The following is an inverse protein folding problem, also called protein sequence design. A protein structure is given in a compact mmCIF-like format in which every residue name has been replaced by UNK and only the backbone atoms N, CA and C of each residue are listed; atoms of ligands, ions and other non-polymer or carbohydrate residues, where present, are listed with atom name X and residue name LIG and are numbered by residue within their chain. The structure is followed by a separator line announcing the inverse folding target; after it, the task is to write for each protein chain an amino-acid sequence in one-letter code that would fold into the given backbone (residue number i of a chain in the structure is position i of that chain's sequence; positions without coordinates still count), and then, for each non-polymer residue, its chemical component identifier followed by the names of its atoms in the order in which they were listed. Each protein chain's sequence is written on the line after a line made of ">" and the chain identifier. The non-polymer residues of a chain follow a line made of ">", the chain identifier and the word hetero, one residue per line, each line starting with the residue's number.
data_IF_775658732396
#
_entry.id   IF_775658732396
#
_cell.length_a   1.000
_cell.length_b   1.000
_cell.length_c   1.000
_cell.angle_alpha   90.00
_cell.angle_beta   90.00
_cell.angle_gamma   90.00
#
_symmetry.space_group_name_H-M   'P 1'
#
loop_
_entity.id
_entity.type
_entity.pdbx_description
1 polymer ?
#
# COMPACT_ATOMS: atom_id res chain seq x y z
N UNK A 1 11.62 26.79 0.61
CA UNK A 1 11.42 26.28 -1.46
C UNK A 1 12.13 25.17 -1.29
N UNK A 2 13.84 25.04 -0.34
CA UNK A 2 14.94 24.07 -0.91
C UNK A 2 14.37 22.62 -0.44
N UNK A 3 13.54 22.57 0.85
CA UNK A 3 13.03 21.05 1.84
C UNK A 3 12.58 20.53 0.91
N UNK A 4 11.23 20.79 0.13
CA UNK A 4 10.21 19.99 -0.36
C UNK A 4 10.81 19.48 -1.94
N UNK A 5 11.73 20.18 -2.88
CA UNK A 5 12.84 20.08 -3.71
C UNK A 5 13.53 18.58 -3.20
N UNK A 6 13.88 18.74 -1.90
CA UNK A 6 14.59 17.22 -1.49
C UNK A 6 13.27 15.84 -1.11
N UNK A 7 12.21 16.19 -1.05
CA UNK A 7 11.57 14.76 -0.86
C UNK A 7 11.04 14.58 -1.94
N UNK A 8 10.75 15.18 -2.65
CA UNK A 8 10.33 14.95 -4.51
C UNK A 8 11.62 14.37 -5.06
N UNK A 9 13.03 14.42 -4.70
CA UNK A 9 14.25 13.75 -5.55
C UNK A 9 14.49 12.47 -4.69
N UNK A 10 13.91 12.36 -3.53
CA UNK A 10 13.56 11.05 -2.99
C UNK A 10 12.93 9.86 -3.72
N UNK A 11 11.67 10.52 -4.09
CA UNK A 11 10.84 9.59 -4.94
C UNK A 11 11.64 9.31 -6.77
N UNK A 12 12.07 9.94 -6.84
CA UNK A 12 13.03 9.77 -8.23
C UNK A 12 14.21 9.16 -7.97
N UNK A 13 15.16 9.04 -7.31
CA UNK A 13 16.20 8.18 -7.06
C UNK A 13 16.09 6.74 -6.81
N UNK A 14 14.99 6.46 -5.59
CA UNK A 14 14.75 5.29 -5.12
C UNK A 14 14.46 4.06 -6.86
N UNK A 15 14.10 5.11 -8.23
CA UNK A 15 13.72 4.15 -9.08
C UNK A 15 15.57 3.21 -9.65
N UNK A 16 16.58 4.31 -9.28
CA UNK A 16 18.01 3.61 -9.95
C UNK A 16 18.26 2.52 -8.79
N UNK A 17 17.99 2.15 -7.77
CA UNK A 17 18.79 1.06 -6.71
C UNK A 17 18.09 -0.06 -7.13
N UNK A 18 16.81 -0.71 -7.85
CA UNK A 18 16.20 -1.55 -7.99
C UNK A 18 17.23 -2.60 -8.99
N UNK A 19 17.90 -2.56 -9.23
CA UNK A 19 18.62 -3.20 -10.37
C UNK A 19 19.33 -4.22 -9.90
N UNK A 20 19.19 -4.84 -8.48
CA UNK A 20 20.12 -5.60 -7.18
C UNK A 20 18.85 -6.46 -7.44
N UNK A 21 17.79 -6.33 -7.36
CA UNK A 21 16.86 -7.35 -6.71
C UNK A 21 15.78 -8.59 -7.78
N UNK A 22 16.38 -9.29 -8.49
CA UNK A 22 15.86 -10.18 -8.77
C UNK A 22 16.14 -11.01 -9.32
N UNK A 23 16.94 -12.09 -8.88
CA UNK A 23 17.80 -13.35 -8.33
C UNK A 23 16.68 -14.75 -7.60
N UNK A 24 15.63 -14.95 -8.23
CA UNK A 24 15.27 -16.55 -7.76
C UNK A 24 14.03 -16.49 -8.97
N UNK A 25 14.23 -18.10 -9.60
CA UNK A 25 13.22 -17.78 -10.96
C UNK A 25 11.91 -18.77 -10.35
N UNK A 26 10.73 -18.26 -10.01
CA UNK A 26 9.34 -18.90 -10.33
C UNK A 26 9.22 -19.72 -11.48
N UNK A 27 8.42 -20.97 -11.51
CA UNK A 27 8.37 -21.66 -12.74
C UNK A 27 7.45 -20.49 -13.47
N UNK A 28 7.63 -21.63 -14.95
CA UNK A 28 7.08 -21.00 -15.76
C UNK A 28 5.43 -20.50 -15.61
N UNK A 29 4.97 -21.81 -15.10
CA UNK A 29 3.62 -21.77 -14.80
C UNK A 29 3.66 -21.02 -13.69
N UNK A 30 4.06 -20.98 -12.22
CA UNK A 30 4.24 -20.06 -11.38
C UNK A 30 3.94 -18.60 -12.14
N UNK A 31 4.87 -17.82 -12.92
CA UNK A 31 4.87 -16.62 -13.74
C UNK A 31 3.63 -16.69 -14.41
N UNK A 32 3.49 -17.02 -15.06
CA UNK A 32 2.17 -17.17 -15.96
C UNK A 32 0.66 -16.98 -14.88
N UNK A 33 0.70 -17.89 -13.74
CA UNK A 33 -0.24 -17.31 -12.44
C UNK A 33 -0.03 -16.39 -12.10
N UNK A 34 1.02 -15.99 -11.75
CA UNK A 34 1.37 -14.31 -11.61
C UNK A 34 0.20 -13.42 -11.60
N UNK A 35 -0.66 -13.48 -12.45
CA UNK A 35 -1.32 -12.99 -13.39
C UNK A 35 -3.16 -13.38 -12.90
N UNK A 36 -3.34 -14.47 -12.66
CA UNK A 36 -4.80 -14.75 -12.02
C UNK A 36 -4.90 -14.01 -11.00
N UNK A 37 -5.79 -12.70 -11.36
CA UNK A 37 -6.61 -11.83 -10.35
C UNK A 37 -7.57 -13.13 -10.05
N UNK A 38 -7.75 -13.56 -7.99
CA UNK A 38 -8.17 -14.82 -7.64
C UNK A 38 -8.31 -15.44 -8.39
N UNK A 39 -8.50 -17.03 -7.78
CA UNK A 39 -8.73 -18.19 -7.67
C UNK A 39 -7.47 -19.10 -8.03
N UNK A 40 -6.63 -20.00 -7.55
CA UNK A 40 -6.37 -21.22 -8.06
C UNK A 40 -6.86 -22.53 -7.13
N UNK A 41 -7.90 -23.04 -7.65
CA UNK A 41 -8.13 -24.33 -6.92
C UNK A 41 -7.50 -25.37 -7.12
N UNK A 42 -6.14 -25.13 -6.44
CA UNK A 42 -4.74 -25.95 -7.03
C UNK A 42 -4.05 -26.53 -6.03
N UNK A 43 -3.42 -27.87 -5.71
CA UNK A 43 -2.76 -28.17 -4.27
C UNK A 43 -1.89 -26.90 -3.98
N UNK A 44 -1.87 -26.90 -2.71
CA UNK A 44 -0.98 -25.76 -1.80
C UNK A 44 0.56 -26.04 -2.39
N UNK A 45 1.36 -25.15 -3.11
CA UNK A 45 2.72 -24.98 -3.18
C UNK A 45 3.38 -24.67 -1.48
N UNK A 46 3.76 -25.40 -1.16
CA UNK A 46 4.49 -24.87 0.29
C UNK A 46 4.23 -23.96 0.88
N UNK A 47 3.24 -23.28 1.22
CA UNK A 47 3.48 -21.69 1.56
C UNK A 47 4.47 -21.21 2.47
N UNK A 48 4.79 -22.14 3.31
CA UNK A 48 5.27 -22.17 4.56
C UNK A 48 6.96 -22.17 4.09
N UNK A 49 7.43 -22.50 3.35
CA UNK A 49 8.42 -22.80 2.83
C UNK A 49 9.19 -21.25 1.88
N UNK A 50 7.71 -21.03 1.09
CA UNK A 50 8.02 -19.66 0.53
C UNK A 50 7.63 -18.54 1.13
N UNK A 51 6.98 -18.17 2.28
CA UNK A 51 7.04 -17.34 3.49
C UNK A 51 8.50 -17.19 3.83
N UNK A 52 9.28 -18.61 4.43
CA UNK A 52 10.26 -18.51 4.74
C UNK A 52 10.94 -17.99 4.18
N UNK A 53 11.52 -18.68 2.50
CA UNK A 53 12.21 -18.32 1.78
C UNK A 53 12.08 -16.64 1.37
N UNK A 54 10.70 -15.97 1.25
CA UNK A 54 11.24 -14.72 1.13
C UNK A 54 11.73 -13.61 2.20
N UNK A 55 11.05 -13.96 3.49
CA UNK A 55 11.54 -13.41 4.98
C UNK A 55 12.95 -13.50 4.82
N UNK A 56 13.60 -14.41 4.41
CA UNK A 56 14.78 -15.24 4.52
C UNK A 56 15.88 -13.95 3.92
N UNK A 57 15.55 -13.57 2.61
CA UNK A 57 16.05 -12.75 1.32
C UNK A 57 15.78 -11.23 1.65
N UNK A 58 14.63 -10.78 2.12
CA UNK A 58 14.18 -9.40 2.82
C UNK A 58 15.18 -8.80 3.70
N UNK A 59 15.85 -9.02 4.51
CA UNK A 59 17.15 -8.90 5.11
C UNK A 59 17.59 -7.63 3.83
N UNK A 60 17.90 -6.80 3.85
CA UNK A 60 18.48 -5.62 3.39
C UNK A 60 19.70 -5.34 4.21
N UNK A 61 20.76 -5.51 3.78
CA UNK A 61 21.77 -5.30 4.36
C UNK A 61 22.27 -3.71 4.73
N UNK A 62 22.24 -3.31 5.89
CA UNK A 62 22.81 -2.16 6.38
C UNK A 62 23.06 -1.43 5.54
N UNK A 63 24.06 -1.51 4.44
CA UNK A 63 25.22 -0.45 3.69
C UNK A 63 24.92 -0.11 2.84
N UNK A 64 23.99 0.03 2.39
CA UNK A 64 23.83 0.70 0.84
C UNK A 64 22.20 2.08 1.71
N UNK A 65 21.81 2.54 2.65
CA UNK A 65 21.21 3.21 3.18
C UNK A 65 21.80 4.76 3.80
N UNK A 66 23.19 4.58 3.08
CA UNK A 66 24.12 5.16 3.57
C UNK A 66 24.27 7.00 3.33
N UNK A 67 23.77 7.58 1.55
CA UNK A 67 23.81 7.96 1.08
C UNK A 67 22.64 9.82 1.13
N UNK A 68 22.10 9.07 2.29
CA UNK A 68 20.78 10.37 2.63
C UNK A 68 21.03 11.10 3.89
N UNK A 69 21.57 10.96 4.24
CA UNK A 69 22.21 11.03 6.17
C UNK A 69 22.46 12.52 6.45
N UNK A 70 21.00 13.60 6.51
CA UNK A 70 21.37 14.74 7.61
C UNK A 70 22.15 14.77 8.82
N UNK A 71 22.62 15.54 9.29
CA UNK A 71 23.77 16.21 9.84
C UNK A 71 23.67 15.40 11.53
N UNK A 72 22.48 15.04 12.12
CA UNK A 72 22.93 14.78 13.72
C UNK A 72 21.99 13.03 13.61
N UNK A 73 22.96 12.42 14.92
CA UNK A 73 22.34 11.39 14.95
C UNK A 73 21.16 10.71 15.30
N UNK A 74 20.27 11.73 16.05
CA UNK A 74 19.33 11.68 16.65
C UNK A 74 17.64 11.11 15.01
N UNK A 75 18.14 12.26 14.72
CA UNK A 75 17.15 12.52 13.16
C UNK A 75 17.44 11.30 12.54
N UNK A 76 18.79 10.43 11.85
CA UNK A 76 18.75 9.46 11.57
C UNK A 76 18.08 8.38 11.87
N UNK A 77 18.21 8.61 13.23
CA UNK A 77 17.55 7.26 14.12
C UNK A 77 15.85 7.33 13.76
N UNK A 78 15.64 8.41 14.17
CA UNK A 78 13.97 8.93 13.74
C UNK A 78 13.54 8.35 12.59
N UNK A 79 14.58 8.82 11.59
CA UNK A 79 13.93 8.57 9.97
C UNK A 79 13.94 6.77 10.07
N UNK A 80 15.03 6.10 10.52
CA UNK A 80 15.18 4.45 10.69
C UNK A 80 13.71 3.78 11.16
N UNK A 81 13.50 4.41 12.06
CA UNK A 81 12.39 4.23 12.81
C UNK A 81 10.89 4.56 12.24
N UNK A 82 10.48 5.14 11.44
CA UNK A 82 9.67 5.73 10.52
C UNK A 82 9.82 4.51 9.66
N UNK A 83 10.80 4.39 8.66
CA UNK A 83 11.15 3.58 7.73
C UNK A 83 10.66 2.46 8.21
N UNK A 84 11.47 1.80 8.81
CA UNK A 84 10.69 0.51 9.71
C UNK A 84 9.20 0.38 9.76
N UNK A 85 8.19 1.48 10.54
CA UNK A 85 7.00 1.29 10.41
C UNK A 85 6.63 1.08 8.82
N UNK A 86 6.88 1.97 8.08
CA UNK A 86 6.55 2.16 6.83
C UNK A 86 6.30 0.66 5.95
N UNK A 87 7.78 -0.23 6.36
CA UNK A 87 7.83 -1.22 5.58
C UNK A 87 7.11 -2.41 6.04
N UNK A 88 6.89 -2.38 7.39
CA UNK A 88 6.05 -3.26 7.87
C UNK A 88 4.14 -2.64 7.70
N UNK A 89 3.62 -1.56 7.31
CA UNK A 89 2.89 -1.66 7.13
C UNK A 89 2.45 -2.27 5.93
N UNK A 90 3.33 -1.80 4.74
CA UNK A 90 3.87 -2.66 3.43
C UNK A 90 3.31 -4.13 3.58
N UNK A 91 4.09 -4.72 4.44
CA UNK A 91 3.57 -6.03 4.84
C UNK A 91 2.58 -6.79 5.36
N UNK A 92 1.91 -5.81 6.44
CA UNK A 92 0.67 -6.20 6.87
C UNK A 92 -0.70 -6.00 5.78
N UNK A 93 -0.31 -5.18 5.08
CA UNK A 93 -1.27 -4.67 3.53
C UNK A 93 -0.88 -5.75 2.46
N UNK A 94 0.33 -6.31 2.47
CA UNK A 94 0.79 -7.65 1.81
C UNK A 94 -0.13 -8.55 1.80
N UNK A 95 -0.18 -9.44 3.42
CA UNK A 95 -0.46 -9.64 4.22
C UNK A 95 -2.15 -10.16 4.33
N UNK A 96 -2.79 -8.26 4.29
CA UNK A 96 -4.35 -8.29 3.90
C UNK A 96 -4.91 -8.89 2.63
N UNK A 97 -3.85 -8.88 1.54
CA UNK A 97 -4.20 -9.21 0.36
C UNK A 97 -4.20 -11.12 0.12
N UNK A 98 -3.78 -11.64 1.27
CA UNK A 98 -3.46 -13.23 1.21
C UNK A 98 -5.63 -13.62 1.13
N UNK A 99 -5.95 -14.35 -0.19
CA UNK A 99 -7.03 -15.06 -0.46
C UNK A 99 -7.16 -16.37 0.60
N UNK A 100 -7.62 -16.35 1.80
CA UNK A 100 -7.92 -17.94 2.69
C UNK A 100 -8.96 -18.45 1.82
N UNK A 101 -7.97 -19.77 1.79
CA UNK A 101 -9.38 -20.72 0.90
C UNK A 101 -10.96 -20.82 1.88
N UNK A 102 -10.86 -20.22 3.06
CA UNK A 102 -12.52 -20.76 3.58
C UNK A 102 -13.10 -19.50 3.53
N UNK A 103 -14.50 -19.24 3.57
CA UNK A 103 -15.12 -17.88 3.63
C UNK A 103 -15.27 -16.93 5.12
N UNK A 104 -14.81 -18.04 5.84
CA UNK A 104 -14.71 -17.25 7.85
C UNK A 104 -13.45 -16.73 7.54
N UNK A 105 -12.53 -16.68 6.96
CA UNK A 105 -10.90 -16.35 7.08
C UNK A 105 -10.39 -15.12 6.75
N UNK A 106 -11.45 -14.01 6.66
CA UNK A 106 -11.38 -12.89 5.54
C UNK A 106 -10.08 -12.01 6.41
N UNK A 107 -8.64 -11.89 5.60
CA UNK A 107 -7.52 -11.28 5.22
C UNK A 107 -7.71 -10.86 4.57
N UNK A 108 -8.80 -9.26 4.31
CA UNK A 108 -9.00 -8.78 3.25
C UNK A 108 -9.94 -7.24 3.79
N UNK A 109 -9.36 -6.84 4.80
CA UNK A 109 -9.52 -5.63 5.98
C UNK A 109 -9.84 -4.19 4.83
N UNK A 110 -8.92 -3.99 4.59
CA UNK A 110 -8.16 -2.89 3.07
C UNK A 110 -7.95 -3.38 2.07
N UNK A 111 -9.02 -4.18 1.28
CA UNK A 111 -8.24 -4.90 0.86
C UNK A 111 -8.33 -3.93 -0.70
N UNK A 112 -8.09 -4.20 -2.02
CA UNK A 112 -8.00 -3.55 -3.01
C UNK A 112 -6.91 -1.68 -2.83
N UNK A 113 -6.79 -1.02 -3.95
CA UNK A 113 -6.14 -0.01 -4.22
C UNK A 113 -6.51 1.27 -3.40
N UNK A 114 -7.61 0.81 -3.55
CA UNK A 114 -8.70 1.93 -2.70
C UNK A 114 -8.40 2.14 -1.34
N UNK A 115 -8.88 0.95 -0.47
CA UNK A 115 -8.68 1.03 0.87
C UNK A 115 -7.16 0.65 1.20
N UNK A 116 -6.23 0.08 0.41
CA UNK A 116 -5.15 -0.07 0.90
C UNK A 116 -4.53 1.17 0.60
N UNK A 117 -4.41 1.99 -0.08
CA UNK A 117 -3.84 3.40 -0.16
C UNK A 117 -4.19 4.40 1.21
N UNK A 118 -5.61 4.69 1.32
CA UNK A 118 -6.35 4.58 2.50
C UNK A 118 -5.51 4.43 3.99
N UNK A 119 -5.35 3.15 4.28
CA UNK A 119 -5.12 2.32 5.57
C UNK A 119 -3.21 3.31 5.44
N UNK A 120 -2.67 3.36 4.26
CA UNK A 120 -1.25 3.86 4.98
C UNK A 120 -0.89 5.53 4.97
N UNK A 121 -2.51 6.24 4.24
CA UNK A 121 -2.10 7.48 4.38
C UNK A 121 -2.60 7.75 5.98
N UNK A 122 -3.94 6.93 6.61
CA UNK A 122 -4.00 7.15 8.19
C UNK A 122 -3.35 6.95 8.85
N UNK A 123 -2.06 5.69 8.61
CA UNK A 123 -1.05 5.19 9.89
C UNK A 123 0.35 6.07 9.25
N UNK A 124 0.27 6.85 8.19
CA UNK A 124 1.59 7.97 7.97
C UNK A 124 1.26 9.36 8.61
N UNK A 125 -0.33 9.76 8.51
CA UNK A 125 -0.41 10.96 8.90
C UNK A 125 -0.26 11.08 10.52
N UNK A 126 -0.99 9.51 10.92
CA UNK A 126 -0.95 9.62 12.46
C UNK A 126 0.35 9.98 13.25
N UNK A 127 1.56 8.85 12.22
CA UNK A 127 3.28 9.37 12.84
C UNK A 127 3.43 10.26 12.60
N UNK A 128 3.03 11.29 11.16
CA UNK A 128 3.41 12.24 11.39
C UNK A 128 3.15 13.55 12.20
N UNK A 129 1.48 13.01 12.73
CA UNK A 129 1.34 14.35 14.01
C UNK A 129 1.78 14.09 15.23
N UNK A 130 2.33 12.65 15.54
CA UNK A 130 3.09 12.14 16.81
C UNK A 130 4.24 12.96 16.58
N UNK A 131 4.69 12.92 15.42
CA UNK A 131 6.71 13.47 15.28
C UNK A 131 5.90 15.70 15.63
N UNK A 132 5.43 15.62 14.99
CA UNK A 132 5.13 17.26 14.80
C UNK A 132 4.10 17.60 16.01
N UNK A 133 3.82 16.88 17.13
CA UNK A 133 3.25 17.32 18.18
C UNK A 133 4.43 18.01 19.19
N UNK A 134 5.33 17.07 19.03
CA UNK A 134 6.93 17.54 19.66
C UNK A 134 7.81 18.61 19.19
N UNK A 135 8.02 18.45 17.23
CA UNK A 135 8.68 19.35 17.18
C UNK A 135 7.88 20.63 16.58
N UNK A 136 7.00 20.60 16.45
CA UNK A 136 6.40 21.94 16.31
C UNK A 136 6.77 22.73 14.81
N UNK A 137 7.03 21.99 13.84
CA UNK A 137 7.88 22.41 12.65
C UNK A 137 7.10 22.91 11.25
N UNK A 138 5.76 21.87 11.09
CA UNK A 138 5.10 21.70 10.15
C UNK A 138 3.18 22.32 10.51
N UNK A 139 2.38 22.68 10.00
CA UNK A 139 1.08 23.06 9.99
C UNK A 139 0.47 21.19 10.06
N UNK A 140 -0.43 21.34 11.49
CA UNK A 140 -0.81 20.25 11.56
C UNK A 140 -1.94 19.90 10.75
N UNK A 141 -2.15 18.41 10.47
CA UNK A 141 -3.44 18.02 9.32
C UNK A 141 -4.30 18.55 9.84
N UNK A 142 -5.65 19.35 9.21
CA UNK A 142 -6.76 19.86 9.69
C UNK A 142 -6.14 20.14 11.20
N UNK A 143 -6.06 20.92 11.50
CA UNK A 143 -5.83 21.17 12.99
C UNK A 143 -5.95 20.28 14.04
N UNK A 144 -5.61 19.05 13.88
CA UNK A 144 -6.10 18.29 15.03
C UNK A 144 -5.31 17.73 16.02
N UNK A 145 -3.93 18.91 15.80
CA UNK A 145 -2.27 18.69 17.00
C UNK A 145 -3.82 19.00 18.85
N UNK A 146 -4.23 20.30 18.66
CA UNK A 146 -4.54 20.69 19.97
C UNK A 146 -5.60 19.42 20.47
N UNK A 147 -6.49 18.33 19.72
CA UNK A 147 -7.25 17.08 20.01
C UNK A 147 -5.92 16.46 20.46
N UNK A 148 -5.42 16.07 20.04
CA UNK A 148 -3.87 15.03 20.40
C UNK A 148 -3.21 15.63 21.93
N UNK A 149 -3.10 16.79 22.49
CA UNK A 149 -3.34 17.11 24.09
C UNK A 149 -4.11 17.26 24.23
N UNK A 150 -5.05 16.69 24.11
CA UNK A 150 -6.30 16.98 24.42
C UNK A 150 -6.88 15.71 25.30
N UNK A 151 -6.57 14.20 24.41
CA UNK A 151 -6.05 12.71 24.37
C UNK A 151 -5.21 12.70 25.32
N UNK A 152 -4.21 13.03 24.73
CA UNK A 152 -2.61 12.93 25.87
C UNK A 152 -2.56 12.98 27.03
N UNK A 153 -3.64 14.15 27.92
CA UNK A 153 -3.08 15.01 28.44
C UNK A 153 -1.91 15.57 29.05
N UNK A 154 -1.08 15.59 27.85
CA UNK A 154 0.54 16.30 28.18
C UNK A 154 0.19 18.28 27.81
N UNK A 155 0.85 18.52 28.39
CA UNK A 155 1.15 19.78 28.03
C UNK A 155 1.15 20.07 26.29
N UNK A 156 0.41 20.85 25.79
CA UNK A 156 1.10 21.57 24.25
C UNK A 156 2.62 22.13 24.32
N UNK A 157 2.27 22.51 25.28
CA UNK A 157 4.17 22.93 25.61
C UNK A 157 5.67 21.74 25.48
N UNK A 158 5.23 20.70 25.58
CA UNK A 158 6.11 19.43 25.91
C UNK A 158 7.13 19.52 24.68
N UNK A 159 8.26 19.30 24.48
CA UNK A 159 9.47 19.32 24.07
C UNK A 159 10.27 18.03 23.58
N UNK A 160 11.05 18.12 22.53
CA UNK A 160 11.93 16.74 22.88
C UNK A 160 12.59 16.56 23.45
N UNK A 161 12.91 17.52 24.75
CA UNK A 161 13.78 16.93 25.77
C UNK A 161 12.55 15.67 27.36
N UNK A 162 11.33 15.98 26.41
CA UNK A 162 10.68 15.51 27.28
C UNK A 162 9.67 14.22 27.01
N UNK A 163 10.09 13.98 25.51
CA UNK A 163 9.32 12.97 24.30
C UNK A 163 10.58 11.89 23.93
N UNK A 164 10.62 10.53 23.87
CA UNK A 164 11.24 9.82 23.51
C UNK A 164 10.57 9.61 21.88
N UNK A 165 10.45 10.10 20.80
CA UNK A 165 10.11 10.06 19.28
C UNK A 165 10.21 8.74 18.84
N UNK A 166 11.10 7.93 19.50
CA UNK A 166 10.30 6.42 18.83
C UNK A 166 9.23 5.59 19.27
N UNK A 167 9.29 5.96 20.92
CA UNK A 167 7.73 5.79 21.11
C UNK A 167 6.95 6.29 20.67
N UNK A 168 6.59 7.26 20.16
CA UNK A 168 5.90 8.34 19.80
C UNK A 168 5.27 7.64 18.76
N UNK A 169 6.30 7.32 17.31
CA UNK A 169 6.12 6.61 16.11
C UNK A 169 5.65 5.33 15.95
N UNK A 170 6.02 4.48 16.90
CA UNK A 170 5.78 3.44 17.24
C UNK A 170 4.65 2.81 17.57
N UNK A 171 3.96 3.62 18.36
CA UNK A 171 2.57 3.21 19.43
C UNK A 171 1.50 4.24 18.29
N UNK A 172 1.82 5.61 17.69
CA UNK A 172 0.87 5.54 16.08
C UNK A 172 0.61 4.95 15.19
N UNK A 173 1.95 4.36 14.86
CA UNK A 173 1.75 3.18 13.46
C UNK A 173 1.02 1.94 14.18
N UNK A 174 1.20 1.20 15.70
CA UNK A 174 0.12 -0.31 15.80
C UNK A 174 -0.94 0.49 15.93
N UNK A 175 -1.15 1.49 16.91
CA UNK A 175 -2.58 2.14 17.13
C UNK A 175 -3.44 2.07 15.95
N UNK A 176 -2.70 2.84 14.70
CA UNK A 176 -3.54 2.86 13.71
C UNK A 176 -3.47 1.49 13.04
N UNK A 177 -2.71 1.15 12.41
CA UNK A 177 -3.06 -0.39 12.09
C UNK A 177 -3.27 -1.96 12.56
N UNK A 178 -3.81 -1.02 14.17
CA UNK A 178 -4.73 -2.38 14.76
C UNK A 178 -5.90 -1.50 14.59
N UNK A 179 -6.55 -0.69 14.12
CA UNK A 179 -7.88 -0.28 14.10
C UNK A 179 -8.24 -0.24 12.66
N UNK A 180 -7.26 -0.58 11.61
CA UNK A 180 -7.72 -0.61 10.47
C UNK A 180 -7.34 -1.98 9.53
N UNK A 181 -6.90 -3.21 10.68
CA UNK A 181 -6.38 -4.68 10.77
C UNK A 181 -6.82 -5.14 11.80
N UNK A 182 -7.58 -5.23 12.42
CA UNK A 182 -8.18 -5.73 13.89
C UNK A 182 -8.03 -7.26 14.07
N UNK A 183 -7.98 -8.04 12.72
CA UNK A 183 -7.58 -9.50 12.57
C UNK A 183 -6.71 -9.75 12.57
N UNK A 184 -5.74 -8.76 12.00
CA UNK A 184 -4.01 -8.87 12.75
C UNK A 184 -3.32 -8.35 14.10
N UNK A 185 -4.29 -7.97 14.81
CA UNK A 185 -3.49 -8.19 15.90
C UNK A 185 -2.80 -8.51 16.83
N UNK A 186 -2.27 -9.75 16.60
CA UNK A 186 -1.46 -10.33 17.09
C UNK A 186 -0.24 -10.18 16.24
N UNK A 187 0.20 -10.35 15.11
CA UNK A 187 1.00 -9.74 14.56
C UNK A 187 1.68 -8.54 14.76
N UNK A 188 0.35 -7.56 14.90
CA UNK A 188 1.13 -6.18 14.79
C UNK A 188 0.89 -5.73 16.31
N UNK A 189 0.74 -7.26 17.59
CA UNK A 189 1.12 -6.51 19.04
C UNK A 189 2.91 -7.09 19.12
N UNK A 190 2.80 -8.09 18.44
CA UNK A 190 4.22 -9.34 18.08
C UNK A 190 5.36 -8.23 17.98
N UNK A 191 5.09 -7.55 16.92
CA UNK A 191 6.52 -6.91 16.11
C UNK A 191 6.62 -5.57 16.95
N UNK A 192 5.89 -4.86 17.65
CA UNK A 192 5.69 -4.03 18.36
C UNK A 192 6.05 -3.96 19.51
N UNK A 193 6.11 -5.12 20.19
CA UNK A 193 6.70 -5.74 21.45
C UNK A 193 8.34 -5.88 20.96
N UNK A 194 8.51 -6.45 20.34
CA UNK A 194 9.72 -6.69 19.51
C UNK A 194 10.88 -5.53 19.06
N UNK A 195 9.60 -4.51 18.21
CA UNK A 195 10.66 -2.69 18.57
C UNK A 195 10.91 -1.87 19.41
N UNK A 196 9.88 -2.55 20.22
CA UNK A 196 10.48 -1.76 22.04
C UNK A 196 11.01 -2.09 22.44
N UNK A 197 10.94 -3.29 22.61
CA UNK A 197 12.52 -4.31 23.64
C UNK A 197 13.92 -4.11 22.43
N UNK A 198 13.80 -3.64 21.49
CA UNK A 198 15.08 -3.28 20.51
C UNK A 198 15.71 -2.04 20.31
N UNK A 199 14.54 -0.90 21.44
CA UNK A 199 14.74 0.75 21.27
C UNK A 199 15.68 0.71 22.56
N UNK A 200 16.88 1.89 22.64
CA UNK A 200 17.45 2.53 23.90
C UNK A 200 15.89 2.98 24.34
N UNK A 201 16.41 2.95 25.87
CA UNK A 201 16.08 3.72 26.64
C UNK A 201 16.32 4.98 27.25
N UNK A 202 15.22 6.07 26.65
CA UNK A 202 15.58 7.44 27.36
C UNK A 202 15.54 7.67 28.23
N UNK A 203 14.96 6.81 29.49
CA UNK A 203 13.84 6.98 30.62
C UNK A 203 12.59 7.16 30.86
N UNK A 204 11.76 6.50 31.25
CA UNK A 204 10.52 6.00 31.46
C UNK A 204 9.62 7.05 31.16
N UNK A 205 10.20 8.07 32.04
CA UNK A 205 9.21 9.40 31.54
C UNK A 205 9.01 9.61 30.32
N UNK A 206 9.85 9.74 29.20
CA UNK A 206 10.65 10.15 28.51
C UNK A 206 9.58 9.28 27.25
N UNK A 207 9.62 7.78 27.28
CA UNK A 207 9.07 6.75 27.12
C UNK A 207 7.76 7.00 27.01
N UNK A 208 7.08 7.18 28.69
CA UNK A 208 5.82 7.37 28.57
C UNK A 208 5.48 8.02 27.63
N UNK A 209 5.61 9.69 27.47
CA UNK A 209 5.23 10.26 26.91
C UNK A 209 5.22 10.32 25.60
N UNK A 210 6.24 9.36 25.11
CA UNK A 210 6.07 9.28 23.88
C UNK A 210 4.99 8.50 23.09
N UNK A 211 5.09 7.07 23.85
CA UNK A 211 3.76 6.53 23.96
C UNK A 211 2.73 7.42 24.08
N UNK A 212 1.66 8.17 24.82
CA UNK A 212 0.64 8.95 25.03
C UNK A 212 0.35 9.94 23.51
N UNK A 213 1.64 10.55 23.49
CA UNK A 213 1.53 11.05 22.23
C UNK A 213 1.20 10.00 20.57
N UNK A 214 2.13 9.17 20.53
CA UNK A 214 1.53 8.47 19.49
C UNK A 214 0.34 8.28 19.59
N UNK A 215 -0.05 7.46 20.71
CA UNK A 215 -1.56 6.86 20.69
C UNK A 215 -2.49 7.59 20.54
N UNK A 216 -2.34 9.12 21.13
CA UNK A 216 -3.34 10.05 20.82
C UNK A 216 -3.50 10.61 19.17
N UNK A 217 -2.28 10.78 18.78
CA UNK A 217 -1.72 11.04 17.20
C UNK A 217 -2.90 10.23 16.55
N UNK A 218 -2.37 8.64 16.86
CA UNK A 218 -3.75 7.53 16.37
C UNK A 218 -5.19 7.95 16.58
N UNK A 219 -5.19 8.26 17.51
CA UNK A 219 -6.91 8.39 18.14
C UNK A 219 -7.19 9.55 17.32
N UNK A 220 -6.96 10.61 17.29
CA UNK A 220 -7.24 12.00 17.18
C UNK A 220 -7.46 11.52 15.04
N UNK A 221 -6.29 11.07 14.39
CA UNK A 221 -6.47 10.71 13.13
C UNK A 221 -7.42 9.57 12.96
N UNK A 222 -7.84 8.64 13.51
CA UNK A 222 -8.54 7.78 13.37
C UNK A 222 -10.67 8.59 14.00
N UNK A 223 -10.49 9.69 14.76
CA UNK A 223 -11.62 10.26 14.97
C UNK A 223 -11.79 10.99 13.56
N UNK A 224 -11.14 11.35 13.31
CA UNK A 224 -11.35 12.09 11.65
C UNK A 224 -11.50 11.21 10.62
N UNK A 225 -10.83 10.14 10.33
CA UNK A 225 -11.12 9.08 9.03
C UNK A 225 -12.21 7.96 9.45
N UNK A 226 -12.43 7.86 10.28
CA UNK A 226 -13.31 6.86 10.79
C UNK A 226 -14.74 6.92 9.74
N UNK A 227 -15.41 7.49 9.78
CA UNK A 227 -16.62 8.07 9.41
C UNK A 227 -16.32 8.68 8.09
N UNK A 228 -15.29 8.41 7.01
CA UNK A 228 -14.73 9.52 6.40
C UNK A 228 -15.59 8.30 4.51
N UNK A 229 -16.18 7.30 4.57
CA UNK A 229 -17.79 6.90 3.96
C UNK A 229 -16.45 6.04 3.17
N UNK A 230 -15.34 5.46 3.48
CA UNK A 230 -14.41 4.24 3.08
C UNK A 230 -15.22 2.91 3.42
N UNK A 231 -15.70 2.80 4.30
CA UNK A 231 -16.08 1.46 5.21
C UNK A 231 -17.76 1.54 4.19
N UNK A 232 -18.26 2.25 3.29
CA UNK A 232 -19.68 1.71 2.30
C UNK A 232 -19.46 0.51 1.73
N UNK A 233 -20.31 -0.53 2.01
CA UNK A 233 -19.96 -1.89 1.31
C UNK A 233 -19.81 -1.64 0.18
N UNK A 234 -18.47 -2.27 -0.48
CA UNK A 234 -18.64 -2.42 -2.02
C UNK A 234 -19.32 -3.05 -2.58
N UNK A 235 -20.46 -2.52 -3.84
CA UNK A 235 -21.27 -2.96 -4.61
C UNK A 235 -20.89 -4.68 -4.78
N UNK A 236 -22.00 -5.39 -5.35
CA UNK A 236 -21.80 -6.98 -6.19
C UNK A 236 -21.67 -7.08 -7.17
N UNK A 237 -20.88 -7.22 -7.82
CA UNK A 237 -20.50 -6.94 -9.27
C UNK A 237 -21.72 -7.01 -9.82
N UNK A 238 -22.63 -8.23 -9.95
CA UNK A 238 -23.49 -8.00 -10.12
C UNK A 238 -24.59 -7.22 -10.24
N UNK A 239 -24.88 -6.37 -9.29
CA UNK A 239 -25.52 -5.48 -9.77
C UNK A 239 -25.32 -3.58 -10.44
N UNK A 240 -23.87 -4.13 -10.77
CA UNK A 240 -23.43 -3.26 -12.03
C UNK A 240 -23.22 -3.75 -13.18
N UNK A 241 -23.27 -4.74 -13.59
CA UNK A 241 -22.92 -5.94 -14.96
C UNK A 241 -24.52 -5.55 -15.89
N UNK A 242 -24.19 -4.61 -16.81
CA UNK A 242 -25.09 -4.97 -17.47
C UNK A 242 -25.07 -5.34 -19.19
N UNK A 243 -25.85 -5.68 -19.92
CA UNK A 243 -25.69 -6.43 -21.21
C UNK A 243 -25.59 -5.33 -22.37
N UNK A 244 -25.06 -4.62 -22.06
CA UNK A 244 -24.57 -3.23 -22.93
C UNK A 244 -22.89 -3.58 -22.86
N UNK A 245 -22.28 -3.38 -23.88
CA UNK A 245 -20.69 -3.85 -24.17
C UNK A 245 -20.13 -2.43 -23.57
N UNK A 246 -20.87 -1.17 -23.22
CA UNK A 246 -20.46 0.23 -23.47
C UNK A 246 -20.49 -0.14 -21.58
N UNK A 247 -20.67 -0.62 -20.69
CA UNK A 247 -20.53 -0.06 -19.81
C UNK A 247 -19.82 -1.51 -19.09
N UNK A 248 -19.12 -1.11 -17.93
CA UNK A 248 -18.11 -2.26 -17.39
C UNK A 248 -19.15 -3.32 -17.06
N UNK A 249 -18.42 -4.40 -16.95
CA UNK A 249 -18.76 -5.87 -16.94
C UNK A 249 -17.62 -6.76 -15.95
N UNK A 250 -18.01 -7.65 -15.21
CA UNK A 250 -17.38 -8.90 -14.21
C UNK A 250 -16.27 -9.28 -15.29
N UNK A 251 -14.61 -9.34 -15.14
CA UNK A 251 -14.03 -10.14 -16.49
C UNK A 251 -14.68 -11.41 -15.65
N UNK A 252 -14.53 -12.00 -17.11
CA UNK A 252 -15.05 -13.58 -16.91
C UNK A 252 -14.06 -14.90 -16.22
N UNK A 253 -13.03 -14.17 -16.05
CA UNK A 253 -11.93 -14.96 -15.69
C UNK A 253 -11.41 -14.44 -14.17
N UNK A 254 -12.05 -13.53 -13.43
CA UNK A 254 -12.06 -13.16 -12.14
C UNK A 254 -12.70 -13.88 -10.97
N UNK A 255 -12.54 -14.64 -9.96
CA UNK A 255 -13.31 -15.09 -9.09
C UNK A 255 -13.87 -13.67 -7.99
N UNK A 256 -13.67 -12.54 -8.37
CA UNK A 256 -13.85 -11.31 -7.45
C UNK A 256 -15.30 -10.91 -7.96
N UNK A 257 -16.29 -11.14 -6.95
CA UNK A 257 -17.87 -10.84 -7.16
C UNK A 257 -18.25 -9.30 -6.74
N UNK A 258 -17.30 -8.79 -6.36
CA UNK A 258 -17.66 -7.65 -5.92
C UNK A 258 -17.05 -6.60 -7.16
N UNK A 259 -17.77 -5.19 -7.70
CA UNK A 259 -16.64 -3.85 -7.72
C UNK A 259 -16.38 -3.27 -7.34
N UNK A 260 -14.86 -3.19 -6.65
CA UNK A 260 -14.28 -2.52 -5.99
C UNK A 260 -14.06 -1.69 -6.53
N UNK A 261 -13.99 -0.15 -5.87
CA UNK A 261 -14.50 0.78 -5.45
C UNK A 261 -15.40 1.78 -6.20
N UNK A 262 -16.61 0.69 -6.03
CA UNK A 262 -18.08 0.92 -6.86
C UNK A 262 -18.42 2.13 -5.74
N UNK A 263 -18.14 2.44 -4.69
CA UNK A 263 -18.61 3.59 -3.59
C UNK A 263 -17.24 4.35 -3.08
N UNK A 264 -16.17 4.29 -3.95
CA UNK A 264 -15.00 5.08 -3.61
C UNK A 264 -15.38 6.83 -3.91
N UNK A 265 -16.28 6.81 -5.10
CA UNK A 265 -16.25 8.41 -5.17
C UNK A 265 -17.30 8.97 -3.86
N UNK A 266 -17.79 8.81 -3.20
CA UNK A 266 -18.32 9.08 -1.85
C UNK A 266 -17.32 9.47 -0.85
N UNK A 267 -16.09 8.59 -0.57
CA UNK A 267 -15.25 9.19 0.38
C UNK A 267 -14.68 10.74 0.70
N UNK A 268 -14.56 11.44 2.04
CA UNK A 268 -14.34 12.37 1.91
C UNK A 268 -13.07 12.31 1.54
N UNK A 269 -12.31 13.38 0.58
CA UNK A 269 -10.73 13.05 0.35
C UNK A 269 -9.83 13.66 1.58
N UNK A 270 -9.09 13.60 1.97
CA UNK A 270 -7.44 14.04 3.03
C UNK A 270 -7.82 15.44 2.63
N UNK A 271 -6.95 15.65 1.81
CA UNK A 271 -6.64 16.82 1.30
C UNK A 271 -7.72 18.08 0.19
N UNK A 272 -7.60 17.18 -0.65
CA UNK A 272 -9.09 17.71 -1.72
C UNK A 272 -10.58 18.08 -1.58
N UNK A 273 -10.75 19.69 -1.56
CA UNK A 273 -12.10 20.15 -1.69
C UNK A 273 -13.27 19.36 -1.52
N UNK A 274 -13.19 18.36 -2.86
CA UNK A 274 -14.15 17.65 -3.53
C UNK A 274 -13.67 16.30 -4.47
N UNK A 275 -14.10 15.45 -4.32
CA UNK A 275 -14.22 14.31 -4.65
C UNK A 275 -14.17 14.04 -6.61
N UNK A 276 -14.45 15.05 -7.38
CA UNK A 276 -14.12 15.63 -8.45
C UNK A 276 -13.50 16.56 -9.50
N UNK A 277 -12.49 17.01 -8.07
CA UNK A 277 -11.59 18.30 -8.55
C UNK A 277 -10.49 18.43 -9.70
N UNK A 278 -10.28 16.68 -9.92
CA UNK A 278 -10.02 16.54 -10.99
C UNK A 278 -10.29 15.67 -12.02
N UNK A 279 -11.63 15.18 -12.26
CA UNK A 279 -12.42 14.83 -13.56
C UNK A 279 -12.08 15.77 -14.41
N UNK A 280 -11.62 14.29 -14.96
CA UNK A 280 -11.10 14.68 -17.00
C UNK A 280 -12.12 14.67 -17.09
N UNK A 281 -11.71 14.81 -18.92
CA UNK A 281 -12.97 15.16 -19.52
C UNK A 281 -13.58 13.53 -19.96
N UNK A 282 -14.88 13.09 -20.45
CA UNK A 282 -15.11 12.16 -21.14
C UNK A 282 -14.75 11.05 -21.99
N UNK A 283 -14.53 9.86 -22.54
CA UNK A 283 -14.10 9.36 -23.07
C UNK A 283 -14.17 9.43 -24.46
N UNK A 284 -13.25 9.34 -25.41
CA UNK A 284 -13.85 9.32 -26.86
C UNK A 284 -15.07 8.31 -27.11
N UNK A 285 -16.23 9.06 -27.90
CA UNK A 285 -17.45 8.11 -28.41
C UNK A 285 -17.17 6.84 -29.27
N UNK A 286 -17.92 5.76 -29.12
CA UNK A 286 -17.37 4.40 -29.25
C UNK A 286 -17.25 4.64 -30.93
N UNK A 287 -18.03 5.39 -31.71
CA UNK A 287 -17.36 6.07 -33.42
C UNK A 287 -17.23 6.63 -33.31
N UNK A 288 -16.11 7.20 -32.85
CA UNK A 288 -15.19 8.02 -33.13
C UNK A 288 -13.93 7.55 -33.38
N UNK A 289 -12.91 7.87 -34.58
CA UNK A 289 -11.85 7.19 -35.27
C UNK A 289 -10.77 6.98 -33.91
N UNK A 290 -10.76 7.99 -32.71
CA UNK A 290 -9.77 7.73 -31.66
C UNK A 290 -10.79 6.63 -31.02
N UNK A 291 -11.74 6.52 -30.62
CA UNK A 291 -11.90 5.24 -29.64
C UNK A 291 -11.54 4.15 -30.47
N UNK A 292 -11.98 4.15 -31.70
CA UNK A 292 -11.49 2.68 -32.49
C UNK A 292 -10.07 2.33 -32.61
N UNK A 293 -9.33 3.74 -32.73
CA UNK A 293 -7.56 3.67 -32.30
C UNK A 293 -7.11 2.80 -31.28
N UNK A 294 -7.71 3.78 -29.77
CA UNK A 294 -7.56 3.04 -28.71
C UNK A 294 -7.97 1.46 -28.69
N UNK A 295 -9.07 1.29 -28.84
CA UNK A 295 -9.40 -0.30 -29.18
C UNK A 295 -8.27 -1.61 -29.74
N UNK A 296 -7.77 -0.63 -30.99
CA UNK A 296 -7.19 -1.86 -31.62
C UNK A 296 -5.39 -1.69 -31.37
N UNK A 297 -4.67 -0.84 -30.53
CA UNK A 297 -3.69 -0.03 -29.80
C UNK A 297 -3.69 -1.19 -28.64
N UNK A 298 -4.79 -1.17 -28.03
CA UNK A 298 -5.05 -2.29 -26.86
C UNK A 298 -5.22 -4.25 -27.43
N UNK A 299 -5.87 -3.97 -28.30
CA UNK A 299 -6.60 -6.05 -28.99
C UNK A 299 -4.86 -6.02 -29.45
N UNK A 300 -3.74 -5.12 -30.00
CA UNK A 300 -3.13 -5.52 -30.71
C UNK A 300 -2.04 -5.35 -29.52
N UNK A 301 -1.78 -4.80 -28.57
CA UNK A 301 -0.80 -4.87 -27.63
C UNK A 301 -0.76 -5.53 -26.29
N UNK A 302 -2.40 -5.95 -25.96
CA UNK A 302 -2.36 -6.28 -24.81
C UNK A 302 -2.43 -8.30 -25.14
N UNK A 303 -2.42 -8.84 -26.05
CA UNK A 303 -2.87 -9.69 -26.40
C UNK A 303 -1.46 -11.02 -25.17
N UNK A 304 -2.29 -12.27 -25.39
CA UNK A 304 -1.94 -13.19 -25.08
C UNK A 304 -1.53 -14.69 -25.60
N UNK A 305 -0.69 -15.16 -26.32
CA UNK A 305 -0.57 -15.50 -27.10
C UNK A 305 -0.45 -17.38 -26.47
N UNK A 306 -0.28 -17.19 -25.36
CA UNK A 306 0.04 -18.64 -24.70
C UNK A 306 -0.82 -18.62 -23.42
N UNK A 307 -2.11 -18.16 -23.88
CA UNK A 307 -3.68 -18.55 -22.90
C UNK A 307 -3.88 -20.24 -23.48
N UNK A 308 -3.71 -20.90 -22.36
CA UNK A 308 -4.85 -21.80 -22.88
C UNK A 308 -5.70 -22.02 -23.26
N UNK A 309 -6.45 -22.89 -24.32
CA UNK A 309 -8.01 -22.34 -24.58
C UNK A 309 -8.97 -23.26 -23.85
N UNK A 310 -9.89 -22.29 -23.00
CA UNK A 310 -11.13 -23.07 -22.55
C UNK A 310 -12.24 -22.58 -23.43
N UNK A 311 -13.27 -22.42 -21.90
CA UNK A 311 -14.47 -22.27 -22.49
C UNK A 311 -14.79 -20.29 -22.22
N UNK A 312 -13.72 -19.61 -21.58
CA UNK A 312 -13.40 -18.28 -21.14
C UNK A 312 -12.17 -17.47 -21.51
N UNK A 313 -11.51 -18.52 -21.95
CA UNK A 313 -10.03 -17.98 -22.54
C UNK A 313 -9.82 -18.74 -23.93
N UNK A 314 -8.94 -17.52 -24.49
CA UNK A 314 -8.67 -17.96 -26.07
C UNK A 314 -6.97 -17.61 -26.35
N UNK A 315 -6.00 -18.21 -26.97
CA UNK A 315 -4.50 -17.70 -27.31
C UNK A 315 -5.38 -16.20 -28.14
N UNK A 316 -4.80 -14.97 -27.58
CA UNK A 316 -5.20 -13.92 -28.42
C UNK A 316 -3.57 -13.68 -29.19
N UNK A 317 -3.25 -12.79 -30.18
CA UNK A 317 -1.88 -12.80 -30.77
C UNK A 317 -1.93 -11.18 -30.31
N UNK A 318 -0.30 -10.73 -30.33
CA UNK A 318 0.14 -9.48 -29.74
C UNK A 318 1.45 -9.01 -30.53
N UNK A 319 1.33 -7.56 -31.10
CA UNK A 319 2.67 -7.22 -31.59
C UNK A 319 3.68 -7.00 -30.24
N UNK A 320 3.54 -7.11 -29.07
CA UNK A 320 3.89 -6.85 -28.08
C UNK A 320 5.48 -7.25 -27.93
N UNK A 321 6.08 -6.66 -27.48
CA UNK A 321 7.71 -7.02 -27.72
C UNK A 321 7.56 -7.43 -26.35
N UNK A 322 8.87 -8.39 -26.38
CA UNK A 322 9.52 -8.70 -25.40
C UNK A 322 8.93 -9.76 -24.53
N UNK A 323 10.03 -10.80 -22.95
CA UNK A 323 9.31 -11.67 -22.94
C UNK A 323 9.22 -11.68 -20.76
N UNK A 324 8.74 -12.60 -20.45
CA UNK A 324 8.27 -12.29 -19.07
C UNK A 324 9.69 -12.35 -18.00
N UNK A 325 10.74 -13.01 -18.56
CA UNK A 325 11.74 -13.29 -18.05
C UNK A 325 13.39 -12.84 -18.05
N UNK A 326 13.41 -11.56 -19.03
CA UNK A 326 14.27 -11.04 -19.55
C UNK A 326 14.43 -9.62 -18.61
N UNK A 327 15.78 -8.90 -18.60
CA UNK A 327 15.73 -7.92 -17.98
C UNK A 327 15.00 -6.46 -18.78
N UNK A 328 14.44 -5.53 -17.20
CA UNK A 328 13.87 -4.87 -17.34
C UNK A 328 14.90 -3.54 -18.64
N UNK A 329 14.38 -3.77 -20.11
CA UNK A 329 14.83 -2.28 -20.96
C UNK A 329 13.68 -2.29 -21.67
N UNK A 330 14.07 -0.76 -22.53
CA UNK A 330 13.28 -0.26 -22.66
C UNK A 330 12.24 -1.02 -24.06
N UNK A 331 13.05 -1.98 -24.90
CA UNK A 331 12.33 -3.01 -26.20
C UNK A 331 11.36 -3.79 -24.69
N UNK A 332 11.57 -4.37 -23.93
CA UNK A 332 10.68 -5.30 -22.74
C UNK A 332 9.38 -4.97 -22.89
N UNK A 333 8.52 -4.63 -23.50
CA UNK A 333 7.13 -3.91 -22.98
C UNK A 333 6.27 -4.71 -22.04
N UNK A 334 6.25 -6.36 -22.48
CA UNK A 334 6.19 -7.59 -21.42
C UNK A 334 6.68 -7.12 -20.12
N UNK A 335 7.63 -7.19 -19.67
CA UNK A 335 8.22 -6.54 -18.44
C UNK A 335 7.65 -5.83 -17.41
N UNK A 336 7.45 -4.48 -18.51
CA UNK A 336 7.32 -3.55 -18.50
C UNK A 336 5.38 -3.28 -17.79
N UNK A 337 4.74 -4.08 -18.45
CA UNK A 337 3.84 -4.08 -18.25
C UNK A 337 3.23 -5.04 -16.59
N UNK A 338 4.02 -6.25 -16.80
CA UNK A 338 4.12 -7.09 -15.24
C UNK A 338 5.04 -6.33 -14.28
N UNK A 339 5.65 -5.55 -14.25
CA UNK A 339 6.56 -4.98 -12.95
C UNK A 339 5.01 -3.87 -12.56
N UNK A 340 4.61 -3.11 -12.89
CA UNK A 340 3.45 -2.45 -12.79
C UNK A 340 2.09 -3.34 -12.07
N UNK A 341 2.34 -4.29 -12.62
CA UNK A 341 1.13 -5.20 -12.57
C UNK A 341 -0.01 -4.98 -11.01
N UNK A 342 0.91 -5.64 -9.95
CA UNK A 342 0.71 -4.89 -8.34
C UNK A 342 -1.53 -5.48 -8.05
N UNK A 343 -2.00 -6.56 -8.80
CA UNK A 343 -3.40 -6.10 -8.66
C UNK A 343 -3.74 -6.90 -7.81
N UNK A 344 -3.52 -6.62 -6.69
CA UNK A 344 -4.02 -7.32 -5.37
C UNK A 344 -4.05 -8.77 -5.21
N UNK A 345 -2.63 -9.09 -5.61
CA UNK A 345 -2.37 -10.31 -5.41
C UNK A 345 -1.84 -10.68 -4.15
N UNK A 346 -2.09 -11.61 -3.50
CA UNK A 346 -1.46 -11.87 -1.97
C UNK A 346 0.01 -12.05 -1.48
N UNK A 347 0.67 -11.52 -0.52
CA UNK A 347 1.94 -11.23 -0.43
C UNK A 347 2.71 -10.25 -1.32
N UNK A 348 1.65 -9.50 -2.82
CA UNK A 348 2.34 -8.48 -3.35
C UNK A 348 1.48 -7.10 -2.95
N UNK A 349 0.24 -7.38 -2.47
CA UNK A 349 -0.75 -6.17 -2.15
C UNK A 349 -1.46 -5.68 -3.76
N UNK A 350 -1.77 -4.71 -3.45
CA UNK A 350 -2.21 -3.38 -4.71
C UNK A 350 -1.02 -2.32 -5.17
N UNK A 351 -1.02 -1.77 -6.09
CA UNK A 351 -0.73 -0.80 -6.51
C UNK A 351 -0.06 0.25 -5.46
N UNK A 352 -0.71 0.87 -4.32
CA UNK A 352 -0.04 1.51 -3.10
C UNK A 352 1.06 1.24 -2.76
N UNK A 353 1.57 -0.43 -2.77
CA UNK A 353 2.84 -1.07 -2.06
C UNK A 353 3.63 -0.69 -2.94
N UNK A 354 4.19 -0.50 -4.11
CA UNK A 354 5.03 -0.71 -5.47
C UNK A 354 6.02 0.31 -4.88
N UNK A 355 7.08 -0.11 -4.55
CA UNK A 355 8.32 0.18 -4.56
C UNK A 355 9.29 0.22 -5.00
#
# INVERSE_FOLDING_TARGET
>A
MNALKRISAFFFCYFCLFKVYSQETLSLTQKREFARIYGVSGAPVDRQEFIKSQLKKQALSPAKRKNFLVDSTTEKEIIKNYLFWHDYSLDISATDHLTSATPTDFYAEQLGPHKASRAFAITHVAIFEAINSVIKKYTSYRAIQQKIFDISGLPSTISLAQVNLNYAIAEAAKQTLLKLYPKKAILINNQYTKFIQSLPTEGASKDTSGALIGRASAEAVWMDRNDDRANYPEPPASAVTTNDFRNWTKDTLSNINTALGGNWSKVRPFVLLSQDAFRPCPPPSFDSTAFVKAFNDVKNLGGDPLAETSAIRRPTPTSRKGEELQDLNDANETYKGILWGYDGTGNLCAPPKIV
#
